data_IF_581550071356
#
_entry.id   IF_581550071356
#
_cell.length_a   1.000
_cell.length_b   1.000
_cell.length_c   1.000
_cell.angle_alpha   90.00
_cell.angle_beta   90.00
_cell.angle_gamma   90.00
#
_symmetry.space_group_name_H-M   'P 1'
#
loop_
_entity.id
_entity.type
_entity.pdbx_description
1 polymer ?
#
# COMPACT_ATOMS: atom_id res chain seq x y z
N UNK A 1 -2.53 -13.10 -12.13
CA UNK A 1 -0.85 -13.70 -11.54
C UNK A 1 -1.02 -12.59 -10.24
N UNK A 2 -0.17 -13.26 -9.53
CA UNK A 2 -0.38 -12.43 -8.13
C UNK A 2 1.30 -11.57 -8.14
N UNK A 3 0.61 -10.33 -7.53
CA UNK A 3 2.09 -9.22 -7.80
C UNK A 3 2.98 -9.73 -6.01
N UNK A 4 4.77 -9.61 -6.27
CA UNK A 4 5.47 -9.80 -5.63
C UNK A 4 4.95 -9.36 -4.30
N UNK A 5 4.16 -8.08 -4.41
CA UNK A 5 4.10 -7.27 -2.64
C UNK A 5 3.38 -8.13 -2.08
N UNK A 6 2.46 -9.40 -2.38
CA UNK A 6 1.46 -10.05 -1.61
C UNK A 6 2.77 -10.92 -0.60
N UNK A 7 3.67 -11.26 -1.25
CA UNK A 7 4.56 -11.96 -0.30
C UNK A 7 5.55 -11.27 0.69
N UNK A 8 5.32 -9.69 0.23
CA UNK A 8 6.08 -9.29 1.54
C UNK A 8 5.40 -9.17 2.57
N UNK A 9 5.87 -8.93 3.80
CA UNK A 9 5.58 -8.86 4.95
C UNK A 9 6.02 -7.46 5.51
N UNK A 10 5.11 -7.00 6.14
CA UNK A 10 4.95 -5.82 6.83
C UNK A 10 5.31 -5.38 8.79
N UNK A 11 5.63 -4.51 9.49
CA UNK A 11 5.78 -4.61 10.92
C UNK A 11 5.08 -3.58 11.09
N UNK A 12 3.48 -4.16 12.13
CA UNK A 12 2.87 -3.66 12.59
C UNK A 12 3.56 -2.82 13.58
N UNK A 13 2.89 -1.50 14.32
CA UNK A 13 3.70 -0.54 15.39
C UNK A 13 3.89 -1.39 16.30
N UNK A 14 3.06 -2.61 16.88
CA UNK A 14 3.26 -3.47 17.81
C UNK A 14 4.77 -4.26 17.39
N UNK A 15 5.22 -4.22 16.67
CA UNK A 15 6.04 -5.28 16.24
C UNK A 15 5.94 -6.43 15.20
N UNK A 16 4.99 -6.68 15.80
CA UNK A 16 4.75 -8.00 14.70
C UNK A 16 4.17 -7.84 13.18
N UNK A 17 5.07 -8.73 12.35
CA UNK A 17 5.04 -9.21 11.30
C UNK A 17 4.01 -9.40 10.78
N UNK A 18 3.49 -9.12 9.73
CA UNK A 18 2.30 -9.65 9.24
C UNK A 18 2.53 -9.63 7.37
N UNK A 19 2.02 -10.79 6.80
CA UNK A 19 2.24 -10.72 5.40
C UNK A 19 0.70 -9.43 5.17
N UNK A 20 1.26 -9.17 4.12
CA UNK A 20 0.18 -8.18 3.56
C UNK A 20 -0.80 -8.80 2.46
N UNK A 21 -0.41 -10.29 2.09
CA UNK A 21 -2.03 -10.89 1.67
C UNK A 21 -2.70 -10.76 3.03
N UNK A 22 -2.37 -11.28 4.37
CA UNK A 22 -3.61 -10.95 5.03
C UNK A 22 -4.34 -10.02 5.23
N UNK A 23 -3.87 -8.65 4.72
CA UNK A 23 -4.38 -7.46 4.96
C UNK A 23 -5.75 -7.57 4.32
N UNK A 24 -6.64 -6.80 4.50
CA UNK A 24 -8.09 -6.36 4.03
C UNK A 24 -7.39 -5.38 2.70
N UNK A 25 -8.54 -5.74 1.50
CA UNK A 25 -8.22 -5.54 0.02
C UNK A 25 -7.88 -4.19 -0.01
N UNK A 26 -8.23 -2.84 0.60
CA UNK A 26 -8.13 -1.81 1.05
C UNK A 26 -6.51 -1.53 0.81
N UNK A 27 -5.56 -1.92 2.07
CA UNK A 27 -4.88 -1.93 2.80
C UNK A 27 -3.96 -2.46 1.76
N UNK A 28 -4.19 -3.85 0.94
CA UNK A 28 -3.42 -4.23 0.05
C UNK A 28 -3.25 -3.55 -1.56
N UNK A 29 -4.02 -2.88 -1.56
CA UNK A 29 -4.04 -1.86 -2.39
C UNK A 29 -3.13 -0.96 -2.27
N UNK A 30 -2.97 -0.25 -1.33
CA UNK A 30 -2.20 0.62 -0.80
C UNK A 30 -0.61 0.39 -0.86
N UNK A 31 -0.11 -1.22 -0.29
CA UNK A 31 1.32 -1.34 -0.84
C UNK A 31 1.33 -1.60 -1.96
N UNK A 32 0.41 -2.13 -2.79
CA UNK A 32 0.52 -2.16 -4.01
C UNK A 32 1.16 -0.77 -4.79
N UNK A 33 0.15 -0.14 -4.28
CA UNK A 33 0.54 1.45 -5.10
C UNK A 33 2.12 2.23 -4.48
N UNK A 34 2.29 1.74 -2.96
CA UNK A 34 3.44 2.14 -3.24
C UNK A 34 4.54 1.45 -3.44
N UNK A 35 4.84 0.28 -3.42
CA UNK A 35 5.47 -0.81 -4.54
C UNK A 35 5.83 0.33 -5.32
N UNK A 36 4.63 0.40 -6.45
CA UNK A 36 4.77 1.00 -8.33
C UNK A 36 5.42 2.14 -7.96
N UNK A 37 5.47 2.70 -6.90
CA UNK A 37 5.80 4.35 -6.63
C UNK A 37 7.70 4.06 -6.21
N UNK A 38 8.04 3.07 -5.61
CA UNK A 38 8.83 3.27 -4.77
C UNK A 38 9.21 3.31 -3.89
N UNK A 39 8.14 3.51 -2.97
CA UNK A 39 8.04 4.13 -1.40
C UNK A 39 7.74 2.76 -0.52
N UNK A 40 7.67 1.36 -0.76
CA UNK A 40 7.56 0.98 -0.41
C UNK A 40 8.46 0.29 0.77
N UNK A 41 9.70 0.35 0.24
CA UNK A 41 11.11 0.05 1.40
C UNK A 41 10.94 0.89 2.76
N UNK A 42 10.51 2.10 2.24
CA UNK A 42 10.45 3.07 3.34
C UNK A 42 9.21 3.17 4.21
N UNK A 43 7.78 2.42 3.56
CA UNK A 43 7.76 2.17 4.70
C UNK A 43 7.24 1.01 5.24
N UNK A 44 8.17 0.17 4.62
CA UNK A 44 8.34 -1.12 5.63
C UNK A 44 9.39 -0.75 6.64
N UNK A 45 10.56 0.04 6.63
CA UNK A 45 11.20 0.35 7.30
C UNK A 45 10.61 1.11 8.77
N UNK A 46 9.93 2.34 8.02
CA UNK A 46 9.70 3.71 9.11
C UNK A 46 8.42 4.07 9.09
N UNK A 47 7.33 3.19 8.50
CA UNK A 47 6.15 3.38 8.35
C UNK A 47 5.52 4.18 7.40
N UNK A 48 4.44 4.74 7.51
CA UNK A 48 3.30 5.20 6.70
C UNK A 48 3.93 6.54 7.17
N UNK A 49 4.31 6.85 8.33
CA UNK A 49 4.56 8.06 8.61
C UNK A 49 5.50 8.79 8.36
N UNK A 50 6.76 8.10 7.65
CA UNK A 50 8.03 8.43 6.97
C UNK A 50 7.54 9.33 5.71
N UNK A 51 6.78 9.00 5.26
CA UNK A 51 6.40 9.50 3.62
C UNK A 51 5.81 10.92 4.10
N UNK A 52 6.59 11.72 2.98
CA UNK A 52 6.27 13.45 3.06
C UNK A 52 4.63 13.63 2.44
N UNK A 53 4.62 14.90 2.09
CA UNK A 53 2.79 15.18 1.92
C UNK A 53 2.90 14.96 0.43
N UNK A 54 3.70 15.08 -0.23
CA UNK A 54 3.80 14.66 -1.45
C UNK A 54 3.43 13.09 -2.13
N UNK A 55 4.38 12.50 -1.13
CA UNK A 55 4.31 10.91 -1.31
C UNK A 55 2.67 10.29 -0.64
N UNK A 56 2.45 10.91 -0.18
CA UNK A 56 1.31 10.06 0.56
C UNK A 56 0.09 10.73 -0.16
N UNK A 57 -0.07 12.21 -0.71
CA UNK A 57 -0.95 12.18 -1.90
C UNK A 57 -0.80 11.52 -3.20
N UNK A 58 0.25 11.26 -3.24
CA UNK A 58 0.47 10.17 -4.38
C UNK A 58 -0.47 9.27 -4.40
N UNK A 59 0.04 8.32 -3.17
CA UNK A 59 -0.53 7.34 -3.23
C UNK A 59 -2.08 7.32 -2.76
N UNK A 60 -2.67 8.16 -2.00
CA UNK A 60 -4.19 8.47 -1.73
C UNK A 60 -4.65 8.98 -3.28
N UNK A 61 -3.97 9.41 -4.07
CA UNK A 61 -4.58 10.03 -5.35
C UNK A 61 -4.95 8.59 -6.13
N UNK A 62 -4.13 7.99 -5.83
CA UNK A 62 -4.21 6.44 -6.92
C UNK A 62 -5.07 5.62 -6.17
N UNK A 63 -5.11 5.91 -5.24
CA UNK A 63 -5.98 4.93 -4.71
C UNK A 63 -7.34 5.19 -5.33
N UNK A 64 -7.70 6.70 -5.09
CA UNK A 64 -9.28 7.01 -5.48
C UNK A 64 -9.57 6.73 -7.01
N UNK A 65 -8.52 7.09 -7.71
CA UNK A 65 -8.35 6.75 -9.52
C UNK A 65 -8.86 5.30 -9.44
N UNK A 66 -8.43 4.44 -8.80
CA UNK A 66 -8.33 2.66 -8.87
C UNK A 66 -10.19 2.61 -8.79
N UNK A 67 -9.97 3.06 -7.02
CA UNK A 67 -11.47 3.18 -6.88
C UNK A 67 -13.03 3.75 -8.15
N UNK A 68 -12.29 4.88 -8.43
CA UNK A 68 -13.27 4.99 -9.25
C UNK A 68 -13.43 4.58 -10.67
N UNK A 69 -12.91 3.72 -11.38
CA UNK A 69 -12.65 2.83 -11.95
C UNK A 69 -13.15 1.91 -11.75
N UNK A 70 -13.26 0.99 -10.76
CA UNK A 70 -14.18 0.07 -10.38
C UNK A 70 -15.32 0.41 -10.20
N UNK A 71 -15.55 1.68 -9.28
CA UNK A 71 -17.01 1.79 -9.66
C UNK A 71 -17.90 1.98 -11.25
N UNK A 72 -17.17 2.39 -11.77
CA UNK A 72 -17.50 3.10 -13.24
C UNK A 72 -18.34 1.65 -13.50
N UNK A 73 -17.29 0.32 -13.49
CA UNK A 73 -18.02 -0.52 -14.18
C UNK A 73 -19.08 -1.30 -14.40
N UNK A 74 -19.72 -0.43 -13.34
CA UNK A 74 -21.34 -1.16 -13.14
C UNK A 74 -22.29 -0.67 -13.88
#
# INVERSE_FOLDING_TARGET
MERDILNRKITKKNGEKVSIRTLKPQEQLKYEIADELGLFEKIEKSGWGALTASESGRIGGMIRKRNTQNKKKE
#
